data_IF_918896755768
#
_entry.id   IF_918896755768
#
_cell.length_a   1.000
_cell.length_b   1.000
_cell.length_c   1.000
_cell.angle_alpha   90.00
_cell.angle_beta   90.00
_cell.angle_gamma   90.00
#
_symmetry.space_group_name_H-M   'P 1'
#
loop_
_entity.id
_entity.type
_entity.pdbx_description
1 polymer ?
#
# COMPACT_ATOMS: atom_id res chain seq x y z
N UNK A 1 -26.87 -10.22 7.22
CA UNK A 1 -25.21 -11.49 6.75
C UNK A 1 -24.72 -11.12 7.83
N UNK A 2 -24.49 -12.27 8.60
CA UNK A 2 -24.37 -12.98 9.92
C UNK A 2 -22.95 -12.85 9.35
N UNK A 3 -21.64 -11.82 10.13
CA UNK A 3 -20.46 -11.80 10.33
C UNK A 3 -19.84 -13.46 10.76
N UNK A 4 -19.55 -14.52 9.76
CA UNK A 4 -18.84 -15.43 10.53
C UNK A 4 -17.80 -15.10 11.20
N UNK A 5 -17.72 -15.77 12.30
CA UNK A 5 -16.34 -15.41 13.17
C UNK A 5 -14.96 -15.55 11.89
N UNK A 6 -13.65 -15.27 12.47
CA UNK A 6 -12.46 -15.96 11.45
C UNK A 6 -12.46 -17.05 11.69
N UNK A 7 -12.96 -18.10 12.57
CA UNK A 7 -12.65 -19.34 13.03
C UNK A 7 -13.34 -20.19 12.18
N UNK A 8 -14.62 -19.56 11.85
CA UNK A 8 -15.85 -20.55 10.70
C UNK A 8 -15.36 -20.39 9.31
N UNK A 9 -14.43 -19.08 9.00
CA UNK A 9 -14.34 -18.58 7.41
C UNK A 9 -12.70 -19.73 7.60
N UNK A 10 -12.15 -19.86 8.28
CA UNK A 10 -10.57 -20.84 8.07
C UNK A 10 -11.22 -22.08 8.09
N UNK A 11 -12.41 -22.42 8.47
CA UNK A 11 -12.96 -24.06 8.96
C UNK A 11 -13.67 -24.28 7.75
N UNK A 12 -14.70 -23.32 6.55
CA UNK A 12 -15.23 -23.26 5.68
C UNK A 12 -14.31 -23.15 4.31
N UNK A 13 -13.11 -22.94 4.52
CA UNK A 13 -12.05 -22.75 3.74
C UNK A 13 -11.24 -24.07 3.69
N UNK A 14 -10.87 -24.80 4.56
CA UNK A 14 -9.82 -25.82 5.26
C UNK A 14 -10.63 -27.23 4.10
N UNK A 15 -12.08 -27.13 4.32
CA UNK A 15 -13.38 -28.39 3.78
C UNK A 15 -13.43 -28.09 2.40
N UNK A 16 -13.24 -27.43 1.67
CA UNK A 16 -13.20 -26.74 0.33
C UNK A 16 -12.03 -26.92 -0.60
N UNK A 17 -10.73 -26.32 0.01
CA UNK A 17 -9.46 -26.24 -0.68
C UNK A 17 -8.11 -27.04 -0.11
N UNK A 18 -7.60 -27.63 -1.41
CA UNK A 18 -6.55 -28.25 -1.05
C UNK A 18 -5.29 -28.00 -0.08
N UNK A 19 -5.36 -26.59 -0.21
CA UNK A 19 -3.74 -26.29 0.24
C UNK A 19 -4.57 -24.74 0.81
N UNK A 20 -3.96 -23.95 2.22
CA UNK A 20 -3.92 -22.44 2.32
C UNK A 20 -2.43 -22.34 2.59
N UNK A 21 -2.32 -21.40 1.89
CA UNK A 21 -0.75 -20.62 1.64
C UNK A 21 -0.79 -18.90 2.39
N UNK A 22 0.07 -18.62 3.13
CA UNK A 22 0.90 -19.28 3.59
C UNK A 22 0.20 -20.27 4.73
N UNK A 23 0.91 -21.52 5.64
CA UNK A 23 0.49 -22.03 6.23
C UNK A 23 -0.57 -21.85 8.12
N UNK A 24 -1.57 -22.17 7.71
CA UNK A 24 -2.37 -21.21 9.39
C UNK A 24 -1.60 -21.73 10.69
N UNK A 25 -0.55 -22.55 10.84
CA UNK A 25 0.40 -22.30 11.77
C UNK A 25 1.20 -21.11 11.77
N UNK A 26 2.14 -21.46 10.32
CA UNK A 26 3.21 -20.30 10.18
C UNK A 26 2.02 -18.38 10.45
N UNK A 27 0.97 -18.32 9.87
CA UNK A 27 0.30 -17.21 10.35
C UNK A 27 0.09 -16.69 11.82
N UNK A 28 -0.35 -18.26 12.64
CA UNK A 28 -0.28 -17.67 14.46
C UNK A 28 0.74 -17.56 14.68
N UNK A 29 1.76 -18.45 14.17
CA UNK A 29 3.02 -18.49 15.15
C UNK A 29 3.83 -17.03 14.75
N UNK A 30 3.56 -16.45 13.66
CA UNK A 30 3.81 -15.18 12.86
C UNK A 30 3.12 -13.84 14.08
N UNK A 31 1.58 -14.03 13.88
CA UNK A 31 0.58 -12.93 14.45
C UNK A 31 1.15 -13.03 16.21
N UNK A 32 1.90 -13.96 16.72
CA UNK A 32 2.17 -13.72 18.10
C UNK A 32 4.07 -12.99 18.45
N UNK A 33 3.87 -12.10 18.02
CA UNK A 33 5.49 -11.37 17.96
C UNK A 33 6.67 -12.39 18.71
N UNK A 34 6.58 -12.17 20.37
CA UNK A 34 7.12 -12.92 20.94
C UNK A 34 7.56 -14.39 20.54
N UNK A 35 6.19 -15.19 20.34
CA UNK A 35 6.47 -16.94 19.51
C UNK A 35 7.22 -16.44 18.37
N UNK A 36 7.42 -15.97 17.91
CA UNK A 36 7.91 -15.60 16.28
C UNK A 36 9.50 -15.52 16.88
N UNK A 37 9.60 -14.36 17.87
CA UNK A 37 11.42 -14.24 18.08
C UNK A 37 11.96 -15.25 18.87
N UNK A 38 11.02 -16.42 19.48
CA UNK A 38 11.38 -17.55 20.38
C UNK A 38 11.70 -18.83 19.41
N UNK A 39 10.50 -18.68 18.33
CA UNK A 39 10.99 -19.63 16.89
C UNK A 39 12.02 -19.57 16.73
N UNK A 40 12.43 -18.07 15.86
CA UNK A 40 13.64 -17.99 14.96
C UNK A 40 15.08 -18.09 16.09
N UNK A 41 14.97 -17.73 17.37
CA UNK A 41 15.81 -17.69 18.24
C UNK A 41 16.13 -19.28 18.19
N UNK A 42 15.54 -20.20 18.30
CA UNK A 42 15.87 -21.92 18.87
C UNK A 42 16.17 -22.36 16.98
N UNK A 43 15.88 -21.52 16.27
CA UNK A 43 16.64 -22.19 14.53
C UNK A 43 18.07 -21.60 14.61
N UNK A 44 18.58 -20.33 15.15
CA UNK A 44 19.96 -19.87 15.42
C UNK A 44 19.83 -18.87 14.65
N UNK A 45 18.92 -18.10 14.25
CA UNK A 45 18.45 -16.49 13.49
C UNK A 45 18.69 -15.76 14.64
N UNK A 46 19.92 -15.15 14.24
CA UNK A 46 19.98 -13.68 15.35
C UNK A 46 18.61 -12.42 15.96
N UNK A 47 18.23 -11.88 16.50
CA UNK A 47 16.93 -11.78 17.15
C UNK A 47 17.34 -10.49 18.50
N UNK A 48 16.63 -9.57 18.40
CA UNK A 48 16.83 -8.71 19.43
C UNK A 48 16.54 -9.81 21.04
N UNK A 49 17.25 -9.98 22.02
CA UNK A 49 17.02 -10.51 23.43
C UNK A 49 15.40 -9.60 23.65
N UNK A 50 14.84 -10.99 24.39
CA UNK A 50 13.29 -10.49 24.50
C UNK A 50 13.06 -11.30 25.65
N UNK A 51 12.20 -10.63 26.24
CA UNK A 51 11.52 -11.28 27.86
C UNK A 51 10.25 -11.13 27.71
N UNK A 52 9.45 -12.30 27.59
CA UNK A 52 7.96 -12.47 28.05
C UNK A 52 7.47 -11.76 29.36
N UNK A 53 6.30 -11.12 29.45
CA UNK A 53 5.62 -10.29 30.53
C UNK A 53 4.22 -10.88 30.70
N UNK A 54 4.12 -11.78 31.73
CA UNK A 54 2.85 -12.65 32.09
C UNK A 54 1.77 -11.30 32.86
N UNK A 55 0.70 -11.59 32.19
CA UNK A 55 -0.50 -10.56 32.75
C UNK A 55 -0.81 -11.33 34.10
N UNK A 56 -0.60 -10.02 34.93
CA UNK A 56 -0.34 -10.12 36.45
C UNK A 56 -1.35 -8.80 37.14
N UNK A 57 -2.08 -9.34 38.43
CA UNK A 57 -3.00 -8.20 39.06
C UNK A 57 -1.36 -7.07 39.54
N UNK A 58 0.08 -7.50 39.44
CA UNK A 58 0.97 -6.51 39.79
C UNK A 58 2.41 -6.37 38.38
N UNK A 59 1.50 -5.57 37.38
CA UNK A 59 2.36 -5.11 36.30
C UNK A 59 3.35 -4.70 36.26
N UNK A 60 3.37 -3.69 37.39
CA UNK A 60 4.51 -2.64 37.42
C UNK A 60 5.70 -3.48 37.99
N UNK A 61 5.70 -4.77 39.33
CA UNK A 61 6.66 -5.49 39.72
C UNK A 61 7.48 -6.43 38.33
N UNK A 62 6.48 -7.15 37.46
CA UNK A 62 7.02 -7.73 36.48
C UNK A 62 7.32 -6.85 35.43
N UNK A 63 7.12 -5.25 35.06
CA UNK A 63 8.56 -4.66 34.19
C UNK A 63 9.26 -4.44 34.66
N UNK A 64 9.18 -4.16 36.10
CA UNK A 64 10.92 -3.80 36.41
C UNK A 64 11.28 -4.76 36.77
N UNK A 65 11.02 -5.97 36.55
CA UNK A 65 11.95 -7.18 37.03
C UNK A 65 12.63 -7.08 36.05
N UNK A 66 12.05 -6.97 34.69
CA UNK A 66 12.50 -7.05 33.05
C UNK A 66 13.45 -6.18 33.11
N UNK A 67 12.92 -4.97 33.30
CA UNK A 67 13.72 -3.64 33.30
C UNK A 67 15.36 -3.62 33.85
N UNK A 68 15.59 -4.31 35.08
CA UNK A 68 16.73 -5.05 35.63
C UNK A 68 16.98 -5.74 34.94
N UNK A 69 16.66 -7.05 34.52
CA UNK A 69 17.41 -7.71 33.60
C UNK A 69 18.00 -7.30 32.30
N UNK A 70 16.68 -6.55 31.36
CA UNK A 70 17.25 -6.27 29.89
C UNK A 70 18.05 -4.88 30.02
N UNK A 71 18.22 -4.13 31.30
CA UNK A 71 18.55 -2.78 31.17
C UNK A 71 17.86 -1.51 30.17
N UNK A 72 17.97 -0.41 31.11
CA UNK A 72 16.97 0.28 30.33
C UNK A 72 18.03 0.62 29.40
N UNK A 73 17.75 1.74 28.16
CA UNK A 73 16.18 1.60 27.44
C UNK A 73 15.94 0.47 27.32
N UNK A 74 14.54 0.34 27.15
CA UNK A 74 13.75 -1.28 26.68
C UNK A 74 12.79 -0.51 25.87
N UNK A 75 11.92 -1.84 24.64
CA UNK A 75 10.78 -1.82 24.32
C UNK A 75 10.15 -2.53 24.68
N UNK A 76 8.75 -2.18 25.12
CA UNK A 76 7.58 -3.20 25.53
C UNK A 76 6.29 -3.16 24.47
N UNK A 77 6.64 -4.41 23.89
CA UNK A 77 5.64 -4.56 23.01
C UNK A 77 4.23 -5.78 23.46
N UNK A 78 2.76 -4.96 22.90
CA UNK A 78 2.11 -5.78 22.75
C UNK A 78 2.30 -7.22 22.25
N UNK A 79 2.05 -8.83 22.45
CA UNK A 79 2.22 -9.42 21.66
C UNK A 79 1.66 -9.79 20.39
N UNK A 80 0.24 -9.52 20.10
CA UNK A 80 -0.39 -9.78 19.04
C UNK A 80 -1.41 -8.11 19.12
N UNK A 81 -1.91 -7.88 17.93
CA UNK A 81 -2.79 -6.83 17.71
C UNK A 81 -1.44 -5.45 17.26
N UNK A 82 -0.18 -5.62 17.41
CA UNK A 82 0.19 -4.39 17.00
C UNK A 82 0.97 -4.71 15.92
N UNK A 83 0.82 -3.03 15.17
CA UNK A 83 0.91 -2.94 13.71
C UNK A 83 1.31 -1.38 13.39
N UNK A 84 2.18 -0.48 13.08
CA UNK A 84 2.23 0.86 12.45
C UNK A 84 2.61 1.68 13.69
N UNK A 85 3.13 1.02 14.80
CA UNK A 85 3.92 1.61 16.07
C UNK A 85 2.53 1.67 17.16
N UNK A 86 1.39 1.15 17.15
CA UNK A 86 0.53 1.13 17.83
C UNK A 86 1.12 -0.38 18.46
N UNK A 87 1.07 -0.35 19.94
CA UNK A 87 1.27 -1.72 20.92
C UNK A 87 2.66 -1.54 21.63
N UNK A 88 3.86 -0.24 20.75
CA UNK A 88 4.89 -0.10 21.50
C UNK A 88 5.09 0.93 22.42
N UNK A 89 5.43 1.06 23.08
CA UNK A 89 6.56 2.06 24.17
C UNK A 89 7.67 1.81 24.68
N UNK A 90 8.56 3.05 24.37
CA UNK A 90 10.16 3.23 24.63
C UNK A 90 10.31 3.61 26.14
N UNK A 91 10.36 2.23 26.67
CA UNK A 91 10.42 2.86 28.33
C UNK A 91 12.07 3.27 28.55
N UNK A 92 11.98 4.47 28.58
CA UNK A 92 13.51 4.75 29.24
C UNK A 92 14.17 4.84 30.39
N UNK A 93 13.00 5.22 31.41
CA UNK A 93 13.33 5.47 33.09
C UNK A 93 12.25 4.52 33.47
N UNK A 94 12.63 4.34 34.97
CA UNK A 94 11.78 3.30 35.73
C UNK A 94 10.53 3.90 36.51
N UNK A 95 10.27 5.56 36.07
CA UNK A 95 9.65 6.26 36.29
C UNK A 95 7.96 6.75 35.33
N UNK A 96 8.16 6.02 34.04
CA UNK A 96 7.80 5.83 32.51
C UNK A 96 6.73 4.42 32.90
N UNK A 97 7.00 3.72 33.61
CA UNK A 97 6.12 2.41 33.94
C UNK A 97 4.61 2.43 34.43
N UNK A 98 4.01 2.87 34.31
CA UNK A 98 2.92 3.39 34.80
C UNK A 98 2.51 3.83 33.75
N UNK A 99 2.76 4.77 32.67
CA UNK A 99 2.45 5.31 31.18
C UNK A 99 2.85 4.39 30.19
N UNK A 100 3.68 3.36 30.74
CA UNK A 100 3.80 2.56 29.93
C UNK A 100 2.41 1.30 29.94
N UNK A 101 2.71 1.28 30.67
CA UNK A 101 1.11 -0.24 31.83
C UNK A 101 -0.24 0.49 30.42
N UNK A 102 -0.35 1.70 31.26
CA UNK A 102 -1.87 2.44 30.15
C UNK A 102 -1.75 2.37 29.42
N UNK A 103 -0.55 3.03 28.45
CA UNK A 103 -0.77 3.05 27.09
C UNK A 103 -0.69 1.36 26.34
N UNK A 104 -0.37 0.48 26.87
CA UNK A 104 -0.11 -0.61 26.56
C UNK A 104 -1.39 -2.03 26.97
N UNK A 105 -2.69 -0.93 27.83
CA UNK A 105 -3.83 -1.47 27.69
C UNK A 105 -4.16 -2.10 29.33
N UNK A 106 -3.32 -1.22 30.10
CA UNK A 106 -3.38 -1.86 31.70
C UNK A 106 -3.48 -3.54 31.98
N UNK A 107 -2.68 -3.96 31.34
CA UNK A 107 -2.34 -5.37 31.67
C UNK A 107 -3.27 -6.47 31.11
N UNK A 108 -4.11 -5.91 30.81
CA UNK A 108 -5.56 -6.20 29.31
C UNK A 108 -4.79 -7.29 28.65
N UNK A 109 -3.67 -7.16 27.77
CA UNK A 109 -3.04 -8.47 26.85
C UNK A 109 -1.71 -8.88 27.42
N UNK A 110 -1.18 -10.08 26.77
CA UNK A 110 -0.01 -10.28 26.76
C UNK A 110 1.50 -9.73 26.52
N UNK A 111 1.78 -8.92 27.25
CA UNK A 111 3.00 -7.83 26.40
C UNK A 111 4.73 -9.02 27.03
N UNK A 112 5.43 -8.34 26.04
CA UNK A 112 6.69 -8.97 26.20
C UNK A 112 7.84 -7.26 25.86
N UNK A 113 9.01 -7.45 26.69
CA UNK A 113 9.95 -6.46 26.57
C UNK A 113 11.26 -7.31 25.54
N UNK A 114 11.41 -6.20 24.59
CA UNK A 114 13.26 -6.25 24.39
C UNK A 114 13.83 -5.58 24.52
N UNK A 115 15.08 -5.93 24.61
CA UNK A 115 16.33 -5.34 25.03
C UNK A 115 16.45 -3.75 24.16
N UNK A 116 16.75 -2.47 24.05
CA UNK A 116 17.09 -1.88 22.99
C UNK A 116 18.71 -2.10 22.20
N UNK A 117 17.39 -2.14 20.90
CA UNK A 117 19.02 -1.95 19.80
C UNK A 117 18.90 -1.08 19.42
N UNK A 118 20.56 -0.36 19.04
CA UNK A 118 21.06 1.07 18.86
C UNK A 118 21.29 1.26 17.82
N UNK A 119 20.33 0.71 16.91
CA UNK A 119 20.68 0.54 15.07
C UNK A 119 20.92 1.38 14.31
N UNK A 120 22.22 1.59 13.47
CA UNK A 120 22.21 2.41 12.81
C UNK A 120 21.17 2.86 11.39
N UNK A 121 20.53 1.61 11.14
CA UNK A 121 19.97 1.34 9.96
C UNK A 121 18.78 0.27 10.06
N UNK A 122 17.43 0.85 9.46
CA UNK A 122 16.51 -0.68 9.30
C UNK A 122 16.75 -0.97 8.15
N UNK A 123 16.94 -2.26 7.41
CA UNK A 123 16.95 -2.76 6.50
C UNK A 123 15.52 -4.03 5.97
N UNK A 124 15.48 -3.85 5.16
CA UNK A 124 13.99 -5.17 4.57
C UNK A 124 14.53 -6.29 3.79
N UNK A 125 14.27 -7.57 3.80
CA UNK A 125 14.21 -8.25 2.76
C UNK A 125 12.91 -8.95 2.12
N UNK A 126 12.45 -8.95 0.92
CA UNK A 126 11.27 -9.88 0.40
C UNK A 126 11.89 -11.25 -0.07
N UNK A 127 11.12 -12.05 0.94
CA UNK A 127 11.95 -13.36 0.40
C UNK A 127 10.43 -14.33 0.29
N UNK A 128 10.40 -15.32 -1.26
CA UNK A 128 9.83 -16.07 -1.68
C UNK A 128 10.21 -17.36 -1.02
N UNK A 129 8.46 -18.06 -0.87
CA UNK A 129 9.01 -19.62 -0.60
C UNK A 129 8.18 -20.32 -1.10
N UNK A 130 8.33 -21.11 -2.16
CA UNK A 130 7.41 -22.10 -2.76
C UNK A 130 7.04 -22.73 -2.25
N UNK A 131 5.72 -23.76 -2.80
CA UNK A 131 5.43 -25.14 -2.34
C UNK A 131 6.41 -25.90 -2.11
N UNK A 132 7.49 -26.36 -2.46
CA UNK A 132 8.60 -27.26 -2.65
C UNK A 132 9.55 -26.85 -1.50
N UNK A 133 9.22 -25.69 -0.80
CA UNK A 133 10.12 -25.53 -0.37
C UNK A 133 11.55 -24.63 -0.63
N UNK A 134 11.85 -24.31 -1.89
CA UNK A 134 12.46 -23.62 -2.44
C UNK A 134 12.53 -22.16 -1.67
N UNK A 135 13.40 -21.71 -1.71
CA UNK A 135 13.48 -19.78 -0.69
C UNK A 135 14.00 -18.91 -2.32
N UNK A 136 13.77 -17.92 -2.08
CA UNK A 136 14.91 -16.76 -3.15
C UNK A 136 14.19 -15.86 -2.23
N UNK A 137 15.54 -14.40 -2.47
CA UNK A 137 15.20 -13.04 -2.22
C UNK A 137 15.07 -12.54 -3.20
N UNK A 138 14.57 -11.35 -2.98
CA UNK A 138 15.03 -9.70 -3.14
C UNK A 138 16.15 -9.65 -2.76
N UNK A 139 16.63 -8.22 -3.76
CA UNK A 139 17.84 -7.81 -2.68
C UNK A 139 17.33 -6.89 -1.50
N UNK A 140 18.45 -6.63 -0.77
CA UNK A 140 18.02 -6.34 0.40
C UNK A 140 17.91 -4.51 0.05
N UNK A 141 17.35 -3.94 0.89
CA UNK A 141 17.20 -2.76 0.99
C UNK A 141 17.44 -1.93 2.21
N UNK A 142 17.46 -0.41 2.19
CA UNK A 142 17.16 0.21 3.25
C UNK A 142 16.04 1.18 3.37
N UNK A 143 15.04 0.99 4.75
CA UNK A 143 13.90 1.03 4.90
C UNK A 143 14.18 2.50 6.00
N UNK A 144 13.45 3.98 5.69
CA UNK A 144 13.67 5.00 7.02
C UNK A 144 11.92 4.70 7.01
N UNK A 145 12.13 5.21 8.58
CA UNK A 145 11.01 5.00 8.93
C UNK A 145 10.16 6.61 9.89
N UNK A 146 9.22 6.94 10.46
CA UNK A 146 9.16 8.26 10.19
C UNK A 146 8.00 8.11 11.27
N UNK A 147 8.02 8.56 12.84
CA UNK A 147 7.19 7.77 13.75
C UNK A 147 6.58 6.49 13.68
N UNK A 148 7.89 5.75 13.66
CA UNK A 148 7.23 4.21 13.25
C UNK A 148 6.24 3.90 12.38
N UNK A 149 6.53 4.52 10.91
CA UNK A 149 5.33 3.94 9.85
C UNK A 149 6.85 4.51 8.96
N UNK A 150 6.83 3.23 7.98
CA UNK A 150 7.89 3.28 6.46
C UNK A 150 7.46 4.46 5.81
N UNK A 151 8.36 5.47 5.95
CA UNK A 151 8.25 6.65 5.11
C UNK A 151 8.57 6.35 3.61
N UNK A 152 9.68 6.04 3.38
CA UNK A 152 10.87 5.65 2.35
C UNK A 152 11.29 4.19 2.10
N UNK A 153 11.50 3.81 0.93
CA UNK A 153 12.96 2.47 0.69
C UNK A 153 13.62 3.15 -0.37
N UNK A 154 14.86 2.21 -0.28
CA UNK A 154 15.85 2.57 -1.34
C UNK A 154 16.47 1.03 -1.55
N UNK A 155 16.03 1.02 -3.09
CA UNK A 155 17.03 -0.20 -3.66
C UNK A 155 17.79 -0.09 -4.55
N UNK A 156 19.23 -0.85 -4.63
CA UNK A 156 19.14 -2.11 -3.35
C UNK A 156 20.07 -1.39 -2.21
N UNK A 157 19.79 -1.80 -1.19
CA UNK A 157 20.69 -1.54 -0.15
C UNK A 157 22.27 -1.05 -0.44
N UNK A 158 22.62 -0.08 -0.19
CA UNK A 158 24.14 0.65 -0.37
C UNK A 158 24.33 0.85 1.00
N UNK A 159 26.06 0.41 1.34
CA UNK A 159 26.53 0.40 2.42
C UNK A 159 28.21 0.13 1.91
N UNK A 160 29.12 0.38 2.71
CA UNK A 160 30.36 0.66 2.81
C UNK A 160 31.02 -0.98 2.94
N UNK A 161 30.36 -2.00 3.64
CA UNK A 161 30.55 -3.50 3.76
C UNK A 161 29.94 -4.06 2.42
N UNK A 162 30.79 -4.73 1.85
CA UNK A 162 29.98 -5.24 0.32
C UNK A 162 29.08 -6.30 0.63
N UNK A 163 29.91 -7.36 1.90
CA UNK A 163 29.08 -8.61 2.00
C UNK A 163 27.88 -8.63 2.69
N UNK A 164 27.52 -7.35 3.44
CA UNK A 164 26.46 -6.97 4.31
C UNK A 164 25.03 -7.18 3.60
N UNK A 165 24.67 -6.63 1.77
CA UNK A 165 23.55 -7.03 1.49
C UNK A 165 22.81 -8.46 1.32
N UNK A 166 24.14 -9.41 1.14
CA UNK A 166 24.43 -10.66 0.86
C UNK A 166 23.67 -11.22 2.30
N UNK A 167 24.35 -11.01 3.59
CA UNK A 167 24.48 -11.28 5.26
C UNK A 167 22.70 -11.25 5.16
N UNK A 168 22.53 -10.01 5.12
CA UNK A 168 21.06 -9.78 5.47
C UNK A 168 19.83 -10.88 4.20
N UNK A 169 20.29 -10.87 3.50
CA UNK A 169 19.41 -11.80 2.20
C UNK A 169 19.89 -13.56 2.93
N UNK A 170 21.13 -14.08 3.10
CA UNK A 170 21.26 -15.15 3.94
C UNK A 170 20.14 -15.35 5.24
N UNK A 171 20.39 -14.52 6.23
CA UNK A 171 19.38 -14.31 7.51
C UNK A 171 18.13 -14.51 7.08
N UNK A 172 17.55 -13.80 6.35
CA UNK A 172 16.21 -13.77 5.61
C UNK A 172 15.88 -14.28 5.62
N UNK A 173 16.60 -15.54 4.32
CA UNK A 173 15.85 -16.78 3.67
C UNK A 173 15.85 -18.04 4.42
N UNK A 174 16.92 -18.13 5.55
CA UNK A 174 17.07 -19.23 6.85
C UNK A 174 16.23 -18.73 7.61
N UNK A 175 15.35 -17.84 8.07
CA UNK A 175 14.76 -17.13 8.98
C UNK A 175 13.13 -18.10 8.38
N UNK A 176 13.28 -17.29 7.17
CA UNK A 176 11.54 -18.10 6.18
C UNK A 176 11.59 -19.87 5.86
N UNK A 177 12.89 -20.09 5.43
CA UNK A 177 12.95 -21.37 5.55
C UNK A 177 12.28 -22.33 6.78
N UNK A 178 12.35 -21.91 8.03
CA UNK A 178 11.95 -22.26 9.21
C UNK A 178 10.61 -22.34 9.21
N UNK A 179 9.92 -21.75 8.28
CA UNK A 179 8.12 -21.45 8.48
C UNK A 179 7.59 -22.63 7.28
N UNK A 180 6.25 -23.12 7.28
CA UNK A 180 5.35 -23.96 6.91
C UNK A 180 4.86 -23.03 6.26
N UNK A 181 4.37 -23.82 4.36
CA UNK A 181 3.76 -23.04 3.26
C UNK A 181 4.22 -22.52 2.68
N UNK A 182 3.74 -21.98 1.73
CA UNK A 182 4.50 -20.89 0.66
C UNK A 182 3.94 -19.35 0.52
N UNK A 183 4.56 -18.64 -0.28
CA UNK A 183 4.42 -17.45 -0.81
C UNK A 183 5.51 -16.44 -0.29
N UNK A 184 4.89 -15.00 -0.19
CA UNK A 184 6.17 -14.04 0.31
C UNK A 184 5.96 -13.60 1.70
N UNK A 185 7.56 -13.22 1.78
CA UNK A 185 7.42 -12.81 3.21
C UNK A 185 8.20 -11.26 3.42
N UNK A 186 7.86 -10.61 3.96
CA UNK A 186 8.35 -9.03 3.88
C UNK A 186 9.14 -9.42 5.60
N UNK A 187 10.74 -9.58 5.52
CA UNK A 187 11.48 -9.56 6.52
C UNK A 187 12.34 -8.37 7.23
N UNK A 188 12.25 -7.76 8.27
CA UNK A 188 12.43 -6.44 8.71
C UNK A 188 13.30 -6.60 9.28
N UNK A 189 14.68 -5.88 9.59
CA UNK A 189 15.74 -6.16 10.17
C UNK A 189 16.70 -4.97 10.86
N UNK A 190 17.11 -4.80 11.61
CA UNK A 190 18.53 -3.80 12.08
C UNK A 190 19.46 -4.02 11.83
N UNK A 191 20.24 -2.91 11.24
CA UNK A 191 21.75 -2.92 11.13
C UNK A 191 22.12 -2.39 12.52
N UNK A 192 23.09 -2.54 12.67
CA UNK A 192 23.52 -1.84 14.24
C UNK A 192 25.06 -1.44 13.63
N UNK A 193 25.59 -0.29 14.08
CA UNK A 193 26.79 0.30 13.80
C UNK A 193 28.33 -0.63 13.95
N UNK A 194 28.16 -1.63 14.46
CA UNK A 194 29.30 -3.13 14.37
C UNK A 194 29.12 -3.61 13.24
N UNK A 195 28.08 -3.84 12.23
CA UNK A 195 27.72 -4.36 11.21
C UNK A 195 26.99 -5.75 11.84
N UNK A 196 26.71 -6.12 13.24
CA UNK A 196 25.74 -6.89 13.24
C UNK A 196 24.29 -6.90 12.51
N UNK A 197 23.72 -7.64 12.25
CA UNK A 197 21.95 -7.64 11.65
C UNK A 197 21.57 -8.38 12.52
N UNK A 198 20.19 -8.08 12.83
CA UNK A 198 19.33 -8.61 14.09
C UNK A 198 18.25 -8.43 13.16
N UNK A 199 16.94 -9.80 13.00
CA UNK A 199 16.12 -9.64 12.71
C UNK A 199 15.04 -9.03 13.56
N UNK A 200 14.14 -7.98 13.33
CA UNK A 200 13.37 -7.16 13.92
C UNK A 200 11.81 -8.09 13.70
N UNK A 201 11.33 -8.14 12.76
CA UNK A 201 9.97 -8.69 12.39
C UNK A 201 9.44 -9.74 11.32
N UNK A 202 8.60 -10.87 10.70
CA UNK A 202 8.36 -10.91 9.68
C UNK A 202 6.76 -10.90 9.12
N UNK A 203 6.25 -10.40 8.19
CA UNK A 203 5.31 -10.43 7.69
C UNK A 203 4.59 -11.29 6.68
N UNK A 204 4.26 -12.37 6.80
CA UNK A 204 3.90 -13.33 5.71
C UNK A 204 2.89 -13.21 4.81
N UNK A 205 3.02 -11.89 3.93
CA UNK A 205 2.29 -11.72 2.66
C UNK A 205 2.91 -10.52 2.34
N UNK A 206 2.88 -10.37 0.97
CA UNK A 206 3.68 -8.59 0.61
C UNK A 206 3.90 -7.40 1.62
N UNK A 207 4.65 -7.32 1.42
CA UNK A 207 5.00 -5.89 2.46
C UNK A 207 5.26 -4.47 1.90
N UNK A 208 4.80 -3.74 2.72
CA UNK A 208 5.14 -2.40 1.67
C UNK A 208 6.82 -1.88 1.63
N UNK A 209 7.48 -2.53 2.40
CA UNK A 209 9.12 -2.38 1.80
C UNK A 209 8.97 -2.76 0.79
N UNK A 210 8.58 -4.13 -0.39
CA UNK A 210 8.80 -4.60 -1.27
C UNK A 210 7.93 -4.27 -2.75
N UNK A 211 7.15 -2.75 -2.11
CA UNK A 211 6.39 -2.10 -3.76
C UNK A 211 7.49 -1.37 -4.38
N UNK A 212 8.77 -0.93 -4.46
CA UNK A 212 9.09 -1.03 -5.20
C UNK A 212 9.88 -2.19 -6.21
N UNK A 213 9.44 -3.50 -6.08
CA UNK A 213 9.51 -4.35 -7.05
C UNK A 213 8.56 -4.52 -8.13
N UNK A 214 7.51 -3.67 -8.15
CA UNK A 214 6.60 -3.68 -9.46
C UNK A 214 7.17 -2.97 -10.24
N UNK A 215 8.37 -2.04 -10.30
CA UNK A 215 8.71 -1.24 -11.42
C UNK A 215 10.11 -1.10 -11.12
N UNK A 216 10.72 -2.03 -10.51
CA UNK A 216 12.39 -2.40 -10.50
C UNK A 216 12.87 -3.65 -10.35
N UNK A 217 11.76 -4.58 -10.38
CA UNK A 217 12.24 -5.66 -10.19
C UNK A 217 11.46 -6.30 -11.93
N UNK A 218 12.41 -7.62 -12.42
CA UNK A 218 11.87 -8.45 -13.46
C UNK A 218 10.35 -9.05 -12.74
N UNK A 219 10.71 -9.76 -11.81
CA UNK A 219 8.94 -10.39 -11.49
C UNK A 219 8.74 -9.44 -9.98
N UNK A 220 7.10 -9.08 -9.82
CA UNK A 220 7.22 -8.03 -8.46
C UNK A 220 7.17 -9.27 -7.26
N UNK A 221 6.83 -8.88 -6.35
CA UNK A 221 6.97 -9.13 -5.10
C UNK A 221 5.02 -10.12 -5.08
N UNK A 222 4.20 -9.25 -5.65
CA UNK A 222 2.99 -10.18 -5.89
C UNK A 222 2.98 -11.17 -6.91
N UNK A 223 3.29 -11.55 -8.00
CA UNK A 223 4.12 -11.88 -8.86
C UNK A 223 4.34 -13.52 -8.48
N UNK A 224 5.43 -13.04 -7.77
CA UNK A 224 5.78 -14.01 -7.47
C UNK A 224 5.43 -14.72 -6.05
N UNK A 225 4.48 -13.88 -5.26
CA UNK A 225 3.76 -14.96 -4.46
C UNK A 225 2.66 -15.52 -4.91
N UNK A 226 2.32 -15.17 -6.09
CA UNK A 226 1.30 -15.85 -6.73
C UNK A 226 2.02 -17.50 -7.12
N UNK A 227 2.84 -17.22 -7.65
CA UNK A 227 3.60 -18.39 -8.39
C UNK A 227 3.79 -18.97 -7.17
N UNK A 228 4.61 -18.67 -6.43
CA UNK A 228 4.80 -19.68 -5.13
C UNK A 228 3.77 -20.58 -4.43
N UNK A 229 2.59 -19.74 -4.60
CA UNK A 229 1.53 -19.93 -3.68
C UNK A 229 0.54 -21.40 -4.49
N UNK A 230 0.90 -21.17 -6.55
CA UNK A 230 0.51 -22.08 -7.36
C UNK A 230 1.57 -23.29 -7.63
N UNK A 231 2.64 -23.11 -7.57
CA UNK A 231 3.72 -24.22 -7.54
C UNK A 231 4.34 -23.61 -8.72
N UNK A 232 4.13 -22.80 -9.04
CA UNK A 232 4.55 -22.40 -10.50
C UNK A 232 6.21 -22.21 -10.46
N UNK A 233 7.15 -22.51 -11.21
CA UNK A 233 8.60 -21.40 -11.37
C UNK A 233 8.36 -19.88 -11.05
N UNK A 234 9.61 -19.67 -9.59
CA UNK A 234 9.15 -18.37 -9.19
C UNK A 234 10.16 -17.69 -10.65
N UNK A 235 9.82 -16.77 -10.86
CA UNK A 235 10.68 -15.70 -11.35
C UNK A 235 11.42 -14.93 -11.18
N UNK A 236 12.38 -14.24 -11.79
CA UNK A 236 13.69 -13.63 -11.13
C UNK A 236 13.51 -12.43 -10.30
N UNK A 237 13.68 -12.53 -9.10
CA UNK A 237 14.17 -11.36 -8.07
C UNK A 237 14.90 -10.10 -8.27
N UNK A 238 15.61 -10.24 -9.68
CA UNK A 238 16.98 -9.26 -9.90
C UNK A 238 16.31 -7.98 -10.08
N UNK A 239 16.87 -7.06 -9.54
CA UNK A 239 16.68 -5.41 -10.32
C UNK A 239 16.92 -5.47 -11.59
N UNK A 240 15.90 -4.81 -12.30
CA UNK A 240 16.07 -4.57 -14.05
C UNK A 240 17.03 -3.47 -14.10
N UNK A 241 16.51 -2.51 -12.98
CA UNK A 241 17.51 -0.93 -12.81
C UNK A 241 18.68 -0.72 -11.68
N UNK A 242 19.34 -0.08 -11.90
CA UNK A 242 20.90 0.45 -10.92
C UNK A 242 20.29 0.60 -9.96
N UNK A 243 19.02 1.66 -9.68
CA UNK A 243 18.74 2.10 -8.18
C UNK A 243 17.39 2.05 -8.49
N UNK A 244 16.61 1.94 -7.42
CA UNK A 244 14.81 2.55 -6.91
C UNK A 244 15.07 3.25 -5.88
N UNK A 245 13.84 3.78 -5.34
CA UNK A 245 13.42 4.29 -4.49
C UNK A 245 11.77 3.93 -4.46
N UNK A 246 11.12 3.87 -3.27
CA UNK A 246 9.73 4.22 -3.52
C UNK A 246 9.16 5.26 -2.02
N UNK A 247 8.44 6.02 -2.34
CA UNK A 247 8.02 6.96 -1.34
C UNK A 247 6.02 6.51 -0.75
N UNK A 248 6.21 6.34 0.62
CA UNK A 248 5.00 6.18 0.66
C UNK A 248 3.77 7.55 0.84
N UNK A 249 2.59 7.31 -0.11
CA UNK A 249 1.78 8.80 0.34
C UNK A 249 1.17 7.85 1.90
N UNK A 250 1.18 9.39 2.59
CA UNK A 250 0.89 9.04 3.68
C UNK A 250 -0.46 10.56 4.26
N UNK A 251 -1.33 9.87 4.52
CA UNK A 251 -2.34 10.77 5.01
C UNK A 251 -2.41 12.13 6.31
N UNK A 252 -2.31 12.82 5.21
CA UNK A 252 -1.57 14.45 6.06
C UNK A 252 -2.82 14.66 7.33
N UNK A 253 -3.89 14.54 6.63
CA UNK A 253 -5.00 15.25 7.65
C UNK A 253 -6.49 14.44 7.71
N UNK A 254 -7.02 15.08 8.75
CA UNK A 254 -8.64 14.35 8.15
C UNK A 254 -9.73 14.65 7.38
N UNK A 255 -10.00 14.47 6.46
CA UNK A 255 -10.98 14.79 5.65
C UNK A 255 -12.31 15.01 6.16
N UNK A 256 -12.41 14.59 7.52
CA UNK A 256 -13.83 14.91 8.19
C UNK A 256 -13.61 16.51 9.02
N UNK A 257 -12.24 16.63 9.11
CA UNK A 257 -11.80 17.68 9.88
C UNK A 257 -11.22 18.97 8.72
N UNK A 258 -11.15 18.77 7.67
CA UNK A 258 -9.88 19.46 6.78
C UNK A 258 -10.38 18.69 5.70
N UNK A 259 -11.12 19.97 4.34
CA UNK A 259 -11.89 18.97 2.98
C UNK A 259 -10.51 19.69 2.45
N UNK A 260 -9.07 20.10 2.27
CA UNK A 260 -8.30 20.05 1.78
C UNK A 260 -7.44 18.70 1.81
N UNK A 261 -7.37 18.13 2.88
CA UNK A 261 -6.72 16.97 3.09
C UNK A 261 -6.22 15.84 2.38
N UNK A 262 -7.17 15.54 1.35
CA UNK A 262 -6.59 14.61 0.08
C UNK A 262 -5.89 15.70 -0.52
N UNK A 263 -5.93 16.87 -1.18
CA UNK A 263 -5.30 17.45 -1.74
C UNK A 263 -4.10 17.72 -1.16
N UNK A 264 -3.58 17.62 0.17
CA UNK A 264 -2.40 18.04 0.48
C UNK A 264 -1.51 16.77 0.60
N UNK A 265 -2.41 15.89 1.09
CA UNK A 265 -1.87 14.46 0.79
C UNK A 265 -1.29 13.95 -0.63
N UNK A 266 -2.05 14.27 -1.82
CA UNK A 266 -1.75 14.05 -2.93
C UNK A 266 -0.60 14.96 -3.92
N UNK A 267 -0.02 15.92 -2.91
CA UNK A 267 0.61 16.95 -3.25
C UNK A 267 1.71 16.06 -4.08
N UNK A 268 2.54 15.20 -3.62
CA UNK A 268 3.76 14.52 -4.24
C UNK A 268 3.11 13.65 -5.30
N UNK A 269 1.81 13.41 -5.29
CA UNK A 269 1.56 12.80 -6.71
C UNK A 269 1.81 13.63 -8.14
N UNK A 270 1.21 14.63 -7.40
CA UNK A 270 1.24 15.80 -8.98
C UNK A 270 2.38 15.95 -9.37
N UNK A 271 3.28 16.28 -8.03
CA UNK A 271 4.90 16.71 -8.43
C UNK A 271 5.58 15.45 -9.21
N UNK A 272 5.26 14.22 -9.15
CA UNK A 272 5.83 12.78 -9.57
C UNK A 272 5.67 12.82 -11.26
N UNK A 273 4.17 13.56 -11.51
CA UNK A 273 4.14 13.54 -12.83
C UNK A 273 5.09 14.41 -13.74
N UNK A 274 5.64 15.02 -13.18
CA UNK A 274 6.46 15.73 -13.70
C UNK A 274 8.81 15.34 -13.27
N UNK A 275 7.92 14.21 -12.86
CA UNK A 275 9.34 13.29 -12.47
C UNK A 275 9.76 12.10 -12.96
N UNK A 276 10.87 12.07 -13.98
CA UNK A 276 11.25 11.11 -14.64
C UNK A 276 11.22 9.74 -13.87
N UNK A 277 10.72 8.75 -14.38
CA UNK A 277 11.00 7.52 -13.55
C UNK A 277 10.58 7.23 -12.38
N UNK A 278 9.28 8.47 -12.23
CA UNK A 278 8.47 7.75 -11.18
C UNK A 278 6.95 7.04 -11.73
N UNK A 279 6.40 6.30 -10.91
CA UNK A 279 4.95 5.83 -11.38
C UNK A 279 4.38 5.99 -9.52
N UNK A 280 3.43 6.27 -9.97
CA UNK A 280 1.78 6.30 -9.08
C UNK A 280 1.59 5.09 -8.77
N UNK A 281 1.02 4.49 -7.56
CA UNK A 281 0.09 3.57 -6.92
C UNK A 281 -0.89 4.16 -5.78
N UNK A 282 -1.59 4.47 -6.46
CA UNK A 282 -2.78 5.05 -5.76
C UNK A 282 -3.77 3.37 -5.37
N UNK A 283 -4.27 3.43 -3.41
CA UNK A 283 -4.71 2.15 -2.81
C UNK A 283 -6.66 2.22 -3.17
N UNK A 284 -6.98 3.54 -3.83
CA UNK A 284 -8.05 3.69 -4.05
C UNK A 284 -9.10 3.69 -2.51
N UNK A 285 -8.50 4.41 -1.76
CA UNK A 285 -9.26 3.85 0.11
C UNK A 285 -9.76 5.30 0.13
N UNK A 286 -11.23 5.02 0.46
CA UNK A 286 -12.19 6.16 1.27
C UNK A 286 -11.62 6.69 2.40
N UNK A 287 -11.80 7.78 2.59
CA UNK A 287 -11.36 9.03 3.52
C UNK A 287 -9.63 8.69 3.67
N UNK A 288 -9.53 10.01 4.10
CA UNK A 288 -8.00 10.28 4.24
C UNK A 288 -8.02 10.87 5.93
N UNK A 289 -6.98 10.25 6.58
CA UNK A 289 -6.41 10.66 8.25
C UNK A 289 -4.74 10.53 8.09
N UNK A 290 -4.35 11.16 9.13
CA UNK A 290 -3.11 10.93 9.26
C UNK A 290 -2.60 9.83 9.69
N UNK A 291 -1.26 9.46 8.89
CA UNK A 291 -0.41 7.92 8.62
C UNK A 291 -1.10 6.69 8.11
N UNK A 292 -1.93 7.73 7.60
CA UNK A 292 -2.86 6.25 6.85
C UNK A 292 -2.47 6.15 5.63
N UNK A 293 -1.41 4.98 5.26
CA UNK A 293 -0.84 4.80 3.52
C UNK A 293 -2.32 5.13 2.47
N UNK A 294 -2.46 5.59 1.70
CA UNK A 294 -3.18 6.31 0.94
C UNK A 294 -2.69 5.41 -0.46
N UNK A 295 -1.53 5.28 -0.85
CA UNK A 295 -0.79 4.63 -2.02
C UNK A 295 0.92 4.91 -1.83
N UNK A 296 1.95 4.99 -3.00
CA UNK A 296 2.96 5.11 -3.01
C UNK A 296 3.38 5.27 -4.70
N UNK A 297 4.44 6.47 -4.82
CA UNK A 297 5.46 6.15 -5.69
C UNK A 297 6.55 5.94 -6.32
N UNK A 298 6.67 4.91 -6.95
CA UNK A 298 8.10 3.82 -6.99
C UNK A 298 9.28 5.23 -7.90
N UNK A 299 10.34 5.15 -7.74
CA UNK A 299 11.11 6.26 -8.65
C UNK A 299 12.63 4.87 -8.95
N UNK A 300 12.49 5.21 -10.41
CA UNK A 300 13.60 4.49 -10.81
C UNK A 300 14.78 5.36 -11.50
N UNK A 301 15.78 4.64 -11.80
CA UNK A 301 17.00 5.54 -12.23
C UNK A 301 18.31 4.98 -12.41
N UNK A 302 19.32 5.46 -13.33
CA UNK A 302 20.40 5.25 -13.86
C UNK A 302 21.65 4.76 -13.01
N UNK A 303 21.34 5.54 -11.29
CA UNK A 303 22.39 5.20 -10.48
C UNK A 303 21.30 5.77 -9.00
N UNK A 304 21.89 5.65 -8.13
CA UNK A 304 21.46 6.67 -6.67
C UNK A 304 21.78 7.83 -7.11
N UNK A 305 22.69 8.29 -7.05
CA UNK A 305 22.63 9.80 -7.25
C UNK A 305 21.27 10.45 -8.26
N UNK A 306 20.97 10.06 -9.09
CA UNK A 306 19.75 10.06 -10.35
C UNK A 306 18.26 10.14 -9.26
N UNK A 307 18.48 9.14 -8.50
CA UNK A 307 17.36 8.46 -7.77
C UNK A 307 16.90 9.15 -6.62
N UNK A 308 18.23 9.78 -5.70
CA UNK A 308 18.04 10.58 -4.53
C UNK A 308 17.60 11.70 -5.37
N UNK A 309 18.30 12.26 -6.17
CA UNK A 309 17.96 13.61 -6.62
C UNK A 309 16.42 13.73 -6.74
N UNK A 310 15.60 12.70 -7.58
CA UNK A 310 14.48 12.40 -8.14
C UNK A 310 13.56 12.45 -6.65
N UNK A 311 14.22 12.05 -5.80
CA UNK A 311 13.17 11.54 -4.52
C UNK A 311 13.42 12.24 -3.50
N UNK A 312 14.55 13.73 -3.75
CA UNK A 312 14.29 15.35 -2.86
C UNK A 312 13.09 15.76 -3.35
N UNK A 313 12.95 15.93 -5.09
CA UNK A 313 11.58 16.39 -5.24
C UNK A 313 10.42 16.30 -5.07
N UNK A 314 9.94 15.32 -4.25
CA UNK A 314 8.70 15.00 -4.15
C UNK A 314 8.97 14.74 -2.25
N UNK A 315 10.10 14.86 -1.70
CA UNK A 315 10.00 14.53 -0.02
C UNK A 315 10.00 16.33 0.20
N UNK A 316 10.55 17.70 -0.54
CA UNK A 316 10.42 18.83 -0.85
C UNK A 316 9.01 19.42 -1.06
N UNK A 317 8.26 18.66 -1.54
CA UNK A 317 6.80 19.10 -1.83
C UNK A 317 6.00 18.11 -1.16
N UNK A 318 6.50 17.00 0.14
CA UNK A 318 5.50 16.42 1.05
C UNK A 318 6.27 17.78 2.44
N UNK A 319 6.80 17.81 2.60
CA UNK A 319 6.84 18.80 3.54
C UNK A 319 6.42 19.46 3.61
N UNK A 320 6.24 20.61 1.96
CA UNK A 320 5.26 22.00 1.81
C UNK A 320 4.03 21.63 2.42
N UNK A 321 3.61 20.16 1.84
CA UNK A 321 2.41 19.50 2.37
C UNK A 321 1.66 19.61 3.64
N UNK A 322 3.19 19.17 4.30
CA UNK A 322 3.06 18.73 6.00
C UNK A 322 3.19 20.07 6.43
N UNK A 323 3.97 21.32 6.14
CA UNK A 323 3.76 22.27 6.92
C UNK A 323 2.58 23.03 6.49
N UNK A 324 1.70 23.29 5.04
CA UNK A 324 0.58 23.22 4.80
C UNK A 324 -0.78 22.97 5.46
N UNK A 325 -0.66 21.44 5.91
CA UNK A 325 -1.45 20.72 6.72
C UNK A 325 -2.08 21.14 8.48
N UNK A 326 -0.25 21.51 8.68
CA UNK A 326 -0.05 22.17 9.98
C UNK A 326 -0.82 23.10 10.10
N UNK A 327 -0.91 24.49 9.34
CA UNK A 327 -1.04 26.04 9.39
C UNK A 327 -2.29 25.98 9.41
N UNK A 328 -3.32 25.06 9.22
CA UNK A 328 -4.48 24.89 8.80
C UNK A 328 -5.52 25.59 9.93
N UNK A 329 -5.69 26.54 10.00
CA UNK A 329 -6.87 26.76 11.27
C UNK A 329 -7.72 26.22 11.41
N UNK A 330 -7.95 25.66 12.80
CA UNK A 330 -8.88 24.94 13.01
C UNK A 330 -10.47 24.81 12.22
N UNK A 331 -11.23 24.00 12.12
CA UNK A 331 -12.09 23.53 11.25
C UNK A 331 -13.42 24.32 11.77
N UNK A 332 -13.88 25.37 11.12
CA UNK A 332 -15.16 25.53 11.27
C UNK A 332 -16.05 25.15 10.82
N UNK A 333 -16.91 24.16 11.59
CA UNK A 333 -17.94 23.53 11.28
C UNK A 333 -19.43 24.32 10.90
N UNK A 334 -19.52 25.63 11.24
CA UNK A 334 -20.59 26.57 11.01
C UNK A 334 -20.36 26.88 9.48
N UNK A 335 -18.82 27.36 9.00
CA UNK A 335 -18.33 27.41 7.84
C UNK A 335 -18.96 26.63 6.82
N UNK A 336 -18.58 25.32 7.25
CA UNK A 336 -18.90 24.34 6.30
C UNK A 336 -20.28 23.94 6.05
N UNK A 337 -21.24 24.04 7.05
CA UNK A 337 -22.43 24.05 7.10
C UNK A 337 -22.66 25.11 5.99
N UNK A 338 -22.36 26.32 5.70
CA UNK A 338 -22.58 27.51 5.42
C UNK A 338 -22.17 27.14 4.06
N UNK A 339 -20.93 26.38 3.36
CA UNK A 339 -20.40 26.21 2.10
C UNK A 339 -21.04 25.04 1.65
N UNK A 340 -21.38 23.69 2.50
CA UNK A 340 -22.25 22.75 1.90
C UNK A 340 -24.17 23.32 1.64
N UNK A 341 -24.31 24.20 2.24
CA UNK A 341 -25.63 24.68 1.82
C UNK A 341 -25.53 25.66 0.46
N UNK A 342 -24.82 26.26 0.15
CA UNK A 342 -24.50 27.05 -1.12
C UNK A 342 -23.78 26.20 -2.01
N UNK A 343 -24.57 25.71 -3.09
CA UNK A 343 -24.24 24.61 -4.34
C UNK A 343 -23.60 25.36 -4.87
N UNK A 344 -22.19 24.18 -5.36
CA UNK A 344 -21.14 25.15 -6.08
C UNK A 344 -21.39 25.84 -6.80
N UNK A 345 -20.75 26.81 -7.41
CA UNK A 345 -21.20 27.41 -8.66
C UNK A 345 -21.25 26.81 -9.85
N UNK A 346 -22.33 26.47 -10.58
CA UNK A 346 -21.93 26.21 -11.95
C UNK A 346 -21.86 24.43 -11.79
N UNK A 347 -22.86 23.95 -10.36
CA UNK A 347 -23.21 22.63 -10.18
C UNK A 347 -24.00 21.71 -11.71
N UNK A 348 -23.13 21.86 -12.72
CA UNK A 348 -24.14 21.21 -14.06
C UNK A 348 -25.52 20.64 -13.84
N UNK A 349 -26.49 21.28 -14.66
CA UNK A 349 -27.76 20.89 -14.44
C UNK A 349 -28.07 19.99 -15.60
N UNK A 350 -26.94 19.47 -16.63
CA UNK A 350 -27.40 18.31 -17.71
C UNK A 350 -25.37 17.89 -18.24
N UNK A 351 -25.71 17.07 -18.89
CA UNK A 351 -24.68 16.48 -19.39
C UNK A 351 -23.58 17.44 -20.81
N UNK A 352 -24.03 18.68 -21.27
CA UNK A 352 -24.23 19.21 -21.76
C UNK A 352 -23.18 20.47 -21.18
N UNK A 353 -23.14 20.46 -20.07
CA UNK A 353 -22.49 21.42 -19.19
C UNK A 353 -20.84 21.06 -19.35
N UNK A 354 -20.85 20.07 -19.55
CA UNK A 354 -19.45 19.89 -19.38
C UNK A 354 -18.45 19.34 -20.75
N UNK A 355 -19.34 19.69 -21.39
CA UNK A 355 -18.58 19.51 -22.60
C UNK A 355 -17.98 20.70 -23.11
N UNK A 356 -16.48 20.46 -23.36
CA UNK A 356 -15.40 21.42 -23.67
C UNK A 356 -15.42 21.66 -25.44
N UNK A 357 -15.19 22.59 -25.84
CA UNK A 357 -15.40 22.52 -27.14
C UNK A 357 -13.87 22.02 -28.03
N UNK A 358 -12.64 22.20 -27.10
CA UNK A 358 -11.24 21.57 -27.71
C UNK A 358 -11.27 20.52 -26.30
N UNK A 359 -12.13 19.16 -26.15
CA UNK A 359 -11.78 18.10 -25.58
C UNK A 359 -10.49 17.48 -25.84
N UNK A 360 -9.75 17.28 -24.98
CA UNK A 360 -8.46 16.04 -24.61
C UNK A 360 -8.96 14.81 -24.37
N UNK A 361 -10.00 15.04 -23.56
CA UNK A 361 -10.88 13.49 -22.87
C UNK A 361 -12.27 13.61 -23.03
N UNK A 362 -12.05 12.32 -23.72
CA UNK A 362 -13.59 11.75 -23.77
C UNK A 362 -14.26 10.82 -22.94
N UNK A 363 -15.37 11.39 -21.70
CA UNK A 363 -15.97 10.46 -20.71
C UNK A 363 -17.16 9.92 -21.66
N UNK A 364 -17.49 8.60 -21.37
CA UNK A 364 -18.24 8.29 -22.36
C UNK A 364 -19.04 6.84 -21.17
N UNK A 365 -20.41 6.86 -21.34
CA UNK A 365 -21.31 6.06 -20.11
C UNK A 365 -22.51 5.37 -21.14
N UNK A 366 -22.96 4.38 -20.99
CA UNK A 366 -24.08 3.34 -21.72
C UNK A 366 -25.25 3.94 -21.23
N UNK A 367 -25.52 4.31 -19.95
CA UNK A 367 -26.71 5.06 -19.67
C UNK A 367 -26.24 6.42 -18.07
N UNK A 368 -27.25 7.17 -18.14
CA UNK A 368 -27.48 7.99 -17.07
C UNK A 368 -27.29 7.37 -15.83
N UNK A 369 -27.49 6.24 -15.62
CA UNK A 369 -27.30 5.52 -14.47
C UNK A 369 -25.93 5.48 -14.01
N UNK A 370 -25.12 5.19 -15.16
CA UNK A 370 -23.66 5.24 -15.07
C UNK A 370 -22.90 6.53 -14.53
N UNK A 371 -23.58 7.76 -14.84
CA UNK A 371 -23.14 9.21 -14.54
C UNK A 371 -23.02 9.20 -12.94
N UNK A 372 -23.78 9.04 -11.80
CA UNK A 372 -22.94 8.98 -10.28
C UNK A 372 -21.12 8.36 -10.26
N UNK A 373 -21.43 7.32 -11.40
CA UNK A 373 -19.64 6.97 -10.96
C UNK A 373 -18.75 7.63 -11.74
N UNK A 374 -18.88 8.04 -13.16
CA UNK A 374 -18.64 9.18 -14.13
C UNK A 374 -18.02 10.32 -13.98
N UNK A 375 -19.08 10.83 -12.50
CA UNK A 375 -18.91 12.28 -12.62
C UNK A 375 -17.32 12.74 -11.69
N UNK A 376 -16.80 10.99 -10.68
CA UNK A 376 -15.46 11.71 -10.05
C UNK A 376 -14.45 11.46 -11.49
N UNK A 377 -14.44 10.89 -11.92
CA UNK A 377 -13.72 11.06 -13.83
C UNK A 377 -13.64 12.79 -14.16
N UNK A 378 -14.74 13.49 -14.33
CA UNK A 378 -15.62 14.90 -14.65
C UNK A 378 -14.31 15.55 -13.56
N UNK A 379 -14.81 15.59 -12.33
CA UNK A 379 -14.66 16.29 -11.08
C UNK A 379 -12.60 16.32 -11.17
N UNK A 380 -12.43 15.37 -11.10
CA UNK A 380 -11.31 15.00 -11.14
C UNK A 380 -10.04 15.79 -12.45
N UNK A 381 -10.96 15.74 -13.56
CA UNK A 381 -10.29 16.27 -14.66
C UNK A 381 -10.80 17.97 -14.65
N UNK A 382 -11.96 18.73 -14.26
CA UNK A 382 -11.92 19.58 -13.69
C UNK A 382 -11.00 20.41 -13.11
N UNK A 383 -10.79 19.07 -11.91
CA UNK A 383 -9.74 19.84 -10.56
C UNK A 383 -8.11 20.28 -11.24
N UNK A 384 -7.95 19.49 -12.52
CA UNK A 384 -6.62 19.29 -13.25
C UNK A 384 -6.99 20.50 -14.62
N UNK A 385 -7.61 21.11 -14.04
CA UNK A 385 -8.03 22.35 -15.89
C UNK A 385 -7.47 21.79 -17.17
N UNK A 386 -8.21 20.14 -16.96
CA UNK A 386 -8.14 19.39 -18.66
C UNK A 386 -9.39 19.26 -19.03
N UNK A 387 -9.60 19.86 -20.26
CA UNK A 387 -10.51 19.91 -21.53
C UNK A 387 -11.18 18.68 -20.95
N UNK A 388 -12.35 18.54 -21.40
CA UNK A 388 -13.01 17.03 -21.34
C UNK A 388 -14.59 17.20 -22.21
N UNK A 389 -14.93 16.24 -22.69
CA UNK A 389 -16.39 16.14 -23.16
C UNK A 389 -17.09 14.70 -22.29
N UNK A 390 -18.07 14.96 -21.29
CA UNK A 390 -19.03 13.84 -21.25
C UNK A 390 -20.42 13.97 -21.93
N UNK A 391 -20.76 12.58 -22.60
CA UNK A 391 -22.00 12.27 -23.29
C UNK A 391 -21.95 10.28 -22.87
N UNK A 392 -23.40 10.69 -23.25
CA UNK A 392 -24.16 9.10 -23.28
C UNK A 392 -23.82 8.52 -24.57
N UNK A 393 -23.29 6.94 -24.71
CA UNK A 393 -22.70 6.27 -25.74
C UNK A 393 -23.59 4.70 -25.25
N UNK A 394 -24.19 4.37 -25.89
CA UNK A 394 -24.69 3.36 -25.40
C UNK A 394 -24.30 2.04 -26.60
N UNK A 395 -23.72 0.91 -26.06
CA UNK A 395 -22.76 -0.25 -26.90
C UNK A 395 -24.28 -0.83 -27.90
N UNK A 396 -25.39 -0.90 -26.27
CA UNK A 396 -26.20 -1.71 -27.31
C UNK A 396 -27.61 -0.99 -27.80
N UNK A 397 -27.87 0.14 -27.19
CA UNK A 397 -28.78 1.08 -27.37
C UNK A 397 -28.75 1.69 -28.66
N UNK A 398 -27.30 2.36 -29.01
CA UNK A 398 -26.92 3.04 -30.12
C UNK A 398 -25.87 2.76 -30.75
N UNK A 399 -25.49 1.88 -31.52
CA UNK A 399 -24.17 1.30 -31.68
C UNK A 399 -23.69 1.98 -32.61
N UNK A 400 -24.53 3.05 -33.60
CA UNK A 400 -24.19 3.92 -34.76
C UNK A 400 -23.32 5.35 -33.97
N UNK A 401 -24.25 5.60 -32.98
CA UNK A 401 -23.73 6.61 -32.36
C UNK A 401 -22.19 6.39 -31.72
N UNK A 402 -21.92 4.94 -30.91
CA UNK A 402 -21.17 4.58 -30.29
C UNK A 402 -19.90 4.41 -31.77
N UNK A 403 -19.80 3.94 -32.65
CA UNK A 403 -18.97 3.32 -33.80
C UNK A 403 -18.71 4.85 -34.44
N UNK A 404 -19.66 5.86 -34.16
CA UNK A 404 -19.25 7.33 -34.91
C UNK A 404 -18.21 8.37 -33.90
N UNK A 405 -18.68 7.89 -32.62
CA UNK A 405 -17.95 8.72 -30.85
C UNK A 405 -16.64 8.15 -31.16
N UNK A 406 -16.20 6.51 -31.51
CA UNK A 406 -14.77 6.05 -31.43
C UNK A 406 -14.08 6.23 -32.53
N UNK A 407 -14.80 6.61 -33.78
CA UNK A 407 -13.75 6.77 -34.98
C UNK A 407 -13.70 8.08 -35.17
N UNK A 408 -14.65 9.51 -34.82
CA UNK A 408 -14.13 10.48 -35.02
C UNK A 408 -13.58 10.83 -33.77
N UNK A 409 -13.43 10.77 -32.51
CA UNK A 409 -12.93 10.90 -31.36
C UNK A 409 -11.62 11.84 -31.42
N UNK A 410 -10.45 10.83 -32.31
CA UNK A 410 -8.91 11.42 -32.80
C UNK A 410 -9.15 13.01 -33.35
N UNK A 411 -9.98 12.59 -34.41
CA UNK A 411 -9.79 14.12 -35.57
C UNK A 411 -10.83 15.00 -34.90
N UNK A 412 -11.39 14.62 -33.86
CA UNK A 412 -11.97 15.87 -32.91
C UNK A 412 -10.83 16.63 -31.67
N UNK A 413 -9.75 15.91 -31.59
CA UNK A 413 -8.73 16.19 -30.43
C UNK A 413 -8.35 15.53 -29.61
N UNK A 414 -9.70 14.22 -29.39
CA UNK A 414 -9.58 13.79 -28.10
C UNK A 414 -8.38 12.73 -28.11
N UNK A 415 -7.69 12.71 -27.13
CA UNK A 415 -6.41 11.89 -26.46
C UNK A 415 -6.78 10.55 -25.83
N UNK A 416 -7.93 10.67 -24.96
CA UNK A 416 -7.96 9.32 -24.43
C UNK A 416 -9.44 9.42 -23.76
N UNK A 417 -9.99 8.26 -23.94
CA UNK A 417 -11.64 8.16 -24.02
C UNK A 417 -11.82 7.00 -22.55
N UNK A 418 -12.75 7.91 -21.30
CA UNK A 418 -12.93 7.03 -20.39
C UNK A 418 -14.40 6.80 -20.74
N UNK A 419 -14.56 5.10 -20.89
CA UNK A 419 -15.32 4.58 -20.69
C UNK A 419 -15.72 3.64 -19.57
N UNK A 420 -17.25 4.11 -19.10
CA UNK A 420 -17.94 3.48 -18.11
C UNK A 420 -19.08 2.32 -18.06
N UNK A 421 -19.30 1.71 -17.64
CA UNK A 421 -20.59 0.71 -17.95
C UNK A 421 -20.50 -0.38 -17.22
N UNK A 422 -22.25 -0.80 -16.36
CA UNK A 422 -22.49 -1.49 -15.12
C UNK A 422 -22.93 -3.28 -16.04
N UNK A 423 -22.75 -3.61 -15.42
CA UNK A 423 -23.54 -5.13 -15.95
C UNK A 423 -22.87 -6.04 -16.77
N UNK A 424 -23.18 -5.99 -17.88
CA UNK A 424 -22.75 -6.59 -19.49
C UNK A 424 -22.03 -5.47 -19.62
N UNK A 425 -20.90 -4.91 -19.36
CA UNK A 425 -20.17 -3.49 -19.68
C UNK A 425 -19.19 -4.04 -20.92
N UNK A 426 -19.99 -3.80 -22.19
CA UNK A 426 -19.42 -3.86 -23.39
C UNK A 426 -18.46 -2.94 -23.50
N UNK A 427 -19.42 -2.40 -23.59
CA UNK A 427 -19.33 -0.86 -24.01
C UNK A 427 -17.38 0.15 -23.98
N UNK A 428 -16.67 0.02 -23.24
CA UNK A 428 -14.94 0.16 -23.31
C UNK A 428 -14.39 -1.07 -24.01
N UNK A 429 -14.88 -2.20 -24.24
CA UNK A 429 -13.91 -3.06 -24.71
C UNK A 429 -14.50 -2.45 -26.77
N UNK A 430 -15.90 -2.33 -26.58
CA UNK A 430 -16.16 -2.21 -27.88
C UNK A 430 -15.84 -0.67 -28.69
N UNK A 431 -15.28 0.34 -27.57
CA UNK A 431 -15.21 1.34 -28.44
C UNK A 431 -13.78 1.34 -28.28
N UNK A 432 -12.91 0.12 -27.76
CA UNK A 432 -11.20 0.21 -28.29
C UNK A 432 -10.95 -0.30 -28.97
N UNK A 433 -11.89 -1.23 -29.87
CA UNK A 433 -12.09 -1.95 -30.92
C UNK A 433 -12.05 -0.88 -32.14
N UNK A 434 -12.77 0.11 -32.04
CA UNK A 434 -12.96 1.33 -33.22
C UNK A 434 -12.44 2.27 -33.18
N UNK A 435 -11.27 2.48 -31.97
CA UNK A 435 -10.35 3.29 -32.10
C UNK A 435 -8.83 3.21 -31.97
N UNK A 436 -8.26 4.01 -32.04
CA UNK A 436 -6.47 3.62 -32.34
C UNK A 436 -6.27 4.82 -30.36
N UNK A 437 -7.20 5.45 -30.20
CA UNK A 437 -6.91 6.23 -28.71
C UNK A 437 -6.93 4.98 -27.61
N UNK A 438 -5.97 5.55 -26.49
CA UNK A 438 -6.22 4.62 -25.41
C UNK A 438 -7.66 4.55 -24.56
N UNK A 439 -8.03 3.94 -24.36
CA UNK A 439 -9.40 3.48 -23.45
C UNK A 439 -9.15 2.81 -22.32
N UNK A 440 -9.65 4.01 -21.33
CA UNK A 440 -9.54 3.29 -19.66
C UNK A 440 -11.24 2.92 -19.72
N UNK A 441 -11.08 1.73 -19.20
CA UNK A 441 -12.65 0.87 -18.95
C UNK A 441 -12.86 0.93 -17.47
N UNK A 442 -14.17 1.91 -17.43
CA UNK A 442 -14.48 2.24 -15.94
C UNK A 442 -15.53 1.08 -15.27
N UNK A 443 -15.58 0.14 -14.68
CA UNK A 443 -16.48 -0.86 -14.20
C UNK A 443 -17.47 -0.12 -13.34
N UNK A 444 -18.81 0.23 -13.45
CA UNK A 444 -19.90 0.83 -12.81
C UNK A 444 -20.40 -0.25 -11.66
N UNK A 445 -21.21 -0.06 -10.63
CA UNK A 445 -22.02 -0.81 -10.10
C UNK A 445 -23.03 -0.66 -10.45
N UNK A 446 -23.35 -2.19 -10.82
CA UNK A 446 -24.38 -2.76 -10.86
C UNK A 446 -25.39 -3.21 -9.87
N UNK A 447 -26.95 -3.33 -10.01
CA UNK A 447 -28.10 -4.28 -8.71
C UNK A 447 -27.20 -5.76 -8.67
N UNK A 448 -27.12 -6.29 -9.10
CA UNK A 448 -26.25 -7.31 -8.39
C UNK A 448 -25.13 -8.27 -7.94
N UNK A 449 -23.98 -7.36 -8.48
CA UNK A 449 -22.75 -7.73 -7.64
C UNK A 449 -22.11 -7.26 -7.65
N UNK A 450 -22.34 -5.60 -7.13
CA UNK A 450 -21.38 -5.01 -6.96
C UNK A 450 -20.82 -4.16 -7.69
N UNK A 451 -20.74 -4.33 -9.08
CA UNK A 451 -19.81 -3.88 -10.29
C UNK A 451 -18.44 -5.07 -10.70
N UNK A 452 -18.35 -6.32 -9.35
CA UNK A 452 -17.56 -7.33 -10.06
C UNK A 452 -17.70 -7.70 -11.72
N UNK A 453 -19.73 -8.35 -11.93
CA UNK A 453 -19.59 -8.13 -12.94
C UNK A 453 -19.31 -7.41 -13.98
N UNK A 454 -19.71 -6.43 -13.89
CA UNK A 454 -19.27 -5.32 -14.57
C UNK A 454 -17.50 -5.78 -14.98
N UNK A 455 -16.86 -5.68 -14.22
CA UNK A 455 -15.29 -5.87 -14.34
C UNK A 455 -14.88 -6.88 -14.97
N UNK A 456 -15.62 -8.09 -14.86
CA UNK A 456 -15.35 -9.44 -14.97
C UNK A 456 -16.00 -9.30 -16.89
N UNK A 457 -16.80 -8.21 -17.30
CA UNK A 457 -17.15 -8.40 -18.69
C UNK A 457 -16.21 -7.22 -19.12
N UNK A 458 -15.56 -6.86 -18.54
CA UNK A 458 -14.62 -5.49 -19.00
C UNK A 458 -13.03 -6.32 -19.06
N UNK A 459 -12.57 -7.25 -18.37
CA UNK A 459 -11.24 -7.74 -18.21
C UNK A 459 -11.24 -8.69 -19.26
N UNK A 460 -12.01 -9.55 -19.84
CA UNK A 460 -11.72 -11.15 -20.99
C UNK A 460 -11.50 -9.95 -21.97
N UNK A 461 -12.06 -8.80 -22.64
CA UNK A 461 -12.32 -8.27 -23.75
C UNK A 461 -10.88 -7.86 -24.82
N UNK A 462 -10.42 -7.95 -25.66
CA UNK A 462 -9.46 -7.85 -26.50
C UNK A 462 -8.66 -6.57 -25.88
N UNK A 463 -7.28 -6.36 -25.48
CA UNK A 463 -6.48 -5.49 -24.70
C UNK A 463 -5.93 -4.73 -25.20
N UNK A 464 -5.54 -4.16 -26.80
CA UNK A 464 -4.15 -3.53 -27.41
C UNK A 464 -4.56 -2.34 -26.80
N UNK A 465 -5.37 -1.44 -26.57
CA UNK A 465 -5.86 -0.05 -26.47
C UNK A 465 -6.70 -0.04 -24.84
N UNK A 466 -6.92 -1.13 -24.59
CA UNK A 466 -7.83 -0.33 -22.98
C UNK A 466 -7.24 -0.90 -21.78
N UNK A 467 -7.03 0.03 -20.75
CA UNK A 467 -6.46 0.07 -19.89
C UNK A 467 -7.79 0.22 -17.92
N UNK A 468 -7.52 -0.53 -17.51
CA UNK A 468 -8.57 -0.30 -15.86
C UNK A 468 -8.10 0.02 -15.65
#
# INVERSE_FOLDING_TARGET
LHVRSRRQRQMCIRDRVQAVHPAPSTVRLIQDKYAQKMHLQKHGIPVVDSVHIEPSSNMKSAVKDVAEKLSLPLMLKSRTQAYDGRGNFTLKSEDQIDAAIEALGNGSRPLYAEKWAPFEREIAVMVVRSVDGTVVSYPAVETVHENSICHSVYAPLRTHQPELPQRACRIAERAVATFEGAGIFGVELFLLKDGTILLNEIAPRPHNSGHYTMDACETSQFENHLRAILGLPLGSTALKVPSAAMLNILGLADLSKDQDALAKTLAPVLRSLSVPGATVHLYGKSGCRPGRKMGHINVVGPSDAHVRHRMSQLLDELERAQIAAHESKPWDAEAAKRRAAVPPPGAPKSPQDFSHPEALVGIIMGSDSDLPVMMNAAQTLKDFDVPFELTIVSAHRTPERMREYATSARTRGIRVIIAGAGGAAHLPGMVAAQTCLPVIGVPVKGSSLDGVDSLHSIVPVSYTHMTL
#
